data_IF_354530747038
#
_entry.id   IF_354530747038
#
_cell.length_a   1.000
_cell.length_b   1.000
_cell.length_c   1.000
_cell.angle_alpha   90.00
_cell.angle_beta   90.00
_cell.angle_gamma   90.00
#
_symmetry.space_group_name_H-M   'P 1'
#
loop_
_entity.id
_entity.type
_entity.pdbx_description
1 polymer ?
#
# COMPACT_ATOMS: atom_id res chain seq x y z
N UNK A 1 38.44 -52.63 -42.68
CA UNK A 1 38.80 -52.55 -40.85
C UNK A 1 38.86 -51.02 -40.73
N UNK A 2 38.82 -51.31 -39.56
CA UNK A 2 38.78 -49.50 -38.66
C UNK A 2 39.83 -48.62 -38.85
N UNK A 3 40.15 -47.55 -38.78
CA UNK A 3 40.78 -46.47 -38.44
C UNK A 3 40.18 -45.20 -37.95
N UNK A 4 41.22 -44.72 -36.49
CA UNK A 4 41.00 -44.48 -35.85
C UNK A 4 40.79 -42.75 -35.53
N UNK A 5 40.32 -42.53 -35.04
CA UNK A 5 39.95 -41.11 -33.73
C UNK A 5 40.94 -40.07 -34.30
N UNK A 6 40.94 -38.92 -33.88
CA UNK A 6 41.27 -37.87 -33.36
C UNK A 6 41.01 -36.53 -33.44
N UNK A 7 40.55 -35.79 -32.02
CA UNK A 7 40.59 -34.37 -31.71
C UNK A 7 39.73 -32.90 -33.14
N UNK A 8 38.93 -32.46 -32.10
CA UNK A 8 38.40 -30.97 -32.16
C UNK A 8 39.24 -30.09 -32.28
N UNK A 9 39.03 -28.81 -33.14
CA UNK A 9 39.94 -27.56 -33.00
C UNK A 9 38.43 -26.51 -32.54
N UNK A 10 38.71 -25.48 -31.75
CA UNK A 10 37.66 -24.52 -31.12
C UNK A 10 37.83 -23.37 -31.69
N UNK A 11 36.67 -23.01 -32.16
CA UNK A 11 36.44 -21.44 -31.89
C UNK A 11 35.63 -21.10 -31.12
N UNK A 12 35.78 -20.08 -30.13
CA UNK A 12 35.10 -19.08 -29.37
C UNK A 12 35.29 -18.12 -29.63
N UNK A 13 34.28 -17.06 -29.46
CA UNK A 13 34.01 -16.20 -29.08
C UNK A 13 33.57 -15.03 -30.16
N UNK A 14 32.42 -14.94 -30.66
CA UNK A 14 32.29 -13.37 -30.62
C UNK A 14 30.71 -12.83 -30.32
N UNK A 15 30.21 -12.80 -29.02
CA UNK A 15 28.91 -11.88 -28.88
C UNK A 15 29.62 -10.37 -29.51
N UNK A 16 28.62 -9.76 -30.46
CA UNK A 16 28.56 -8.57 -30.32
C UNK A 16 27.84 -8.46 -28.46
N UNK A 17 28.39 -8.27 -27.83
CA UNK A 17 27.66 -7.67 -26.71
C UNK A 17 27.22 -6.48 -26.84
N UNK A 18 25.79 -6.12 -27.15
CA UNK A 18 24.69 -5.06 -28.05
C UNK A 18 24.86 -4.43 -26.23
N UNK A 19 25.80 -3.48 -26.29
CA UNK A 19 26.27 -2.24 -25.00
C UNK A 19 25.10 -2.24 -24.42
N UNK A 20 24.41 -2.80 -23.02
CA UNK A 20 23.67 -1.95 -22.36
C UNK A 20 23.79 -0.19 -22.76
N UNK A 21 22.51 -0.48 -22.97
CA UNK A 21 21.85 0.68 -22.80
C UNK A 21 21.13 0.45 -21.65
N UNK A 22 22.06 0.54 -20.37
CA UNK A 22 21.58 1.27 -19.36
C UNK A 22 20.18 2.50 -19.91
N UNK A 23 19.24 2.49 -20.09
CA UNK A 23 18.25 3.73 -19.94
C UNK A 23 18.25 4.50 -18.46
N UNK A 24 19.34 5.49 -19.04
CA UNK A 24 19.60 6.11 -17.83
C UNK A 24 18.26 7.35 -18.16
N UNK A 25 16.94 6.83 -18.54
CA UNK A 25 15.75 7.56 -19.08
C UNK A 25 15.37 8.04 -17.51
N UNK A 26 15.61 8.46 -16.72
CA UNK A 26 14.86 9.33 -15.69
C UNK A 26 13.87 8.17 -14.60
N UNK A 27 14.34 7.99 -13.49
CA UNK A 27 13.77 7.81 -12.30
C UNK A 27 13.48 9.54 -12.56
N UNK A 28 12.24 9.80 -13.22
CA UNK A 28 12.08 11.19 -13.26
C UNK A 28 10.98 11.64 -11.61
N UNK A 29 11.46 12.23 -10.56
CA UNK A 29 11.05 12.50 -9.92
C UNK A 29 9.87 13.01 -9.66
N UNK A 30 8.92 12.14 -10.53
CA UNK A 30 7.28 12.23 -10.63
C UNK A 30 6.64 11.60 -9.25
N UNK A 31 7.21 11.77 -8.05
CA UNK A 31 6.89 11.40 -6.89
C UNK A 31 6.51 13.16 -6.74
N UNK A 32 6.73 13.80 -7.47
CA UNK A 32 6.25 15.52 -7.76
C UNK A 32 4.51 15.74 -7.53
N UNK A 33 3.94 15.84 -6.41
CA UNK A 33 2.73 15.86 -6.16
C UNK A 33 1.66 15.07 -6.21
N UNK A 34 2.24 14.09 -5.94
CA UNK A 34 0.95 12.76 -5.01
C UNK A 34 0.11 13.44 -3.80
N UNK A 35 -1.12 14.11 -4.36
CA UNK A 35 -2.27 13.74 -3.14
C UNK A 35 -1.88 12.27 -2.21
N UNK A 36 -1.68 12.53 -1.23
CA UNK A 36 -1.55 11.57 0.23
C UNK A 36 -3.00 11.17 0.19
N UNK A 37 -3.83 12.02 0.28
CA UNK A 37 -5.39 11.83 0.01
C UNK A 37 -5.85 10.19 -0.32
N UNK A 38 -5.01 9.77 -1.94
CA UNK A 38 -5.78 9.33 -1.96
C UNK A 38 -5.72 8.29 -1.45
N UNK A 39 -5.03 8.14 -0.69
CA UNK A 39 -4.84 6.68 0.45
C UNK A 39 -5.73 6.89 1.64
N UNK A 40 -6.46 7.81 1.60
CA UNK A 40 -7.70 7.74 2.58
C UNK A 40 -8.86 6.78 2.17
N UNK A 41 -9.16 6.14 3.06
CA UNK A 41 -10.54 5.30 2.59
C UNK A 41 -12.21 6.42 2.55
N UNK A 42 -12.31 6.11 1.72
CA UNK A 42 -13.59 6.26 1.85
C UNK A 42 -15.15 5.74 2.71
N UNK A 43 -16.09 6.04 3.01
CA UNK A 43 -17.08 6.19 3.94
C UNK A 43 -17.06 4.44 4.08
N UNK A 44 -16.39 3.70 5.32
CA UNK A 44 -16.77 2.42 5.37
C UNK A 44 -15.36 1.38 5.08
N UNK A 45 -14.72 2.00 4.41
CA UNK A 45 -13.77 1.10 4.01
C UNK A 45 -11.98 1.93 4.23
N UNK A 46 -11.44 0.52 3.79
CA UNK A 46 -9.89 1.08 4.82
C UNK A 46 -9.14 1.94 4.21
N UNK A 47 -8.29 2.53 4.87
CA UNK A 47 -6.93 3.25 4.29
C UNK A 47 -5.79 2.70 3.43
N UNK A 48 -5.28 2.99 2.67
CA UNK A 48 -4.36 1.73 2.03
C UNK A 48 -2.94 2.18 2.60
N UNK A 49 -2.19 1.48 2.56
CA UNK A 49 -1.15 1.45 3.17
C UNK A 49 0.05 2.70 2.36
N UNK A 50 1.09 3.32 3.21
CA UNK A 50 1.76 4.22 2.66
C UNK A 50 2.75 3.49 1.69
N UNK A 51 3.34 4.47 0.77
CA UNK A 51 3.63 4.42 -0.48
C UNK A 51 5.17 4.31 -0.16
N UNK A 52 6.42 3.43 -0.27
CA UNK A 52 7.69 3.61 0.17
C UNK A 52 8.37 4.64 -1.21
N UNK A 53 9.43 5.20 -0.78
CA UNK A 53 10.16 6.26 -1.33
C UNK A 53 9.49 7.45 -1.75
N UNK A 54 8.29 7.86 -1.13
CA UNK A 54 7.56 9.01 -1.41
C UNK A 54 7.34 9.52 -0.17
N UNK A 55 6.61 10.79 -0.96
CA UNK A 55 6.14 12.11 0.34
C UNK A 55 4.80 11.08 1.19
N UNK A 56 4.60 10.25 0.41
CA UNK A 56 3.11 9.35 0.97
C UNK A 56 3.64 8.40 1.31
N UNK A 57 4.42 8.28 2.80
CA UNK A 57 5.15 7.11 3.54
C UNK A 57 4.01 6.29 4.38
N UNK A 58 3.50 7.69 4.80
CA UNK A 58 2.45 7.08 5.96
C UNK A 58 0.84 6.47 5.25
N UNK A 59 0.39 6.07 6.11
CA UNK A 59 -0.67 4.84 5.87
C UNK A 59 -2.19 5.89 5.57
N UNK A 60 -2.80 5.69 4.69
CA UNK A 60 -4.25 6.72 4.91
C UNK A 60 -4.96 5.85 6.13
N UNK A 61 -6.00 7.43 6.47
CA UNK A 61 -6.59 7.04 7.09
C UNK A 61 -8.29 5.87 7.07
N UNK A 62 -8.39 5.21 7.44
CA UNK A 62 -10.12 4.56 7.47
C UNK A 62 -10.69 5.50 6.99
N UNK A 63 -11.94 5.28 6.16
CA UNK A 63 -13.33 6.07 6.54
C UNK A 63 -14.17 5.75 7.18
N UNK A 64 -14.80 7.18 8.08
CA UNK A 64 -16.00 6.75 8.83
C UNK A 64 -16.97 5.91 8.41
N UNK A 65 -18.22 5.33 9.09
CA UNK A 65 -18.94 4.88 9.07
C UNK A 65 -19.87 5.77 8.75
N UNK A 66 -20.76 5.76 7.63
CA UNK A 66 -22.19 7.07 6.91
C UNK A 66 -23.67 6.32 7.07
N UNK A 67 -23.65 4.88 6.95
CA UNK A 67 -25.14 4.58 7.08
C UNK A 67 -24.91 4.02 8.54
N UNK A 68 -26.44 3.56 8.95
CA UNK A 68 -26.46 3.55 10.27
C UNK A 68 -26.01 2.16 10.57
N UNK A 69 -25.55 1.77 11.82
CA UNK A 69 -24.60 0.74 12.10
C UNK A 69 -22.97 0.49 11.34
N UNK A 70 -22.69 1.12 9.92
CA UNK A 70 -22.12 0.94 10.00
C UNK A 70 -20.57 1.20 10.42
N UNK A 71 -19.68 0.03 10.10
CA UNK A 71 -18.66 0.33 10.61
C UNK A 71 -17.35 1.16 10.21
N UNK A 72 -17.02 1.88 11.01
CA UNK A 72 -15.67 2.75 10.15
C UNK A 72 -14.40 1.67 9.76
N UNK A 73 -13.92 2.00 8.57
CA UNK A 73 -12.63 1.23 7.73
C UNK A 73 -11.52 1.32 9.04
N UNK A 74 -10.64 0.32 8.85
CA UNK A 74 -9.43 0.62 9.28
C UNK A 74 -8.98 1.37 8.65
N UNK A 75 -7.22 1.97 9.66
CA UNK A 75 -6.32 2.57 8.95
C UNK A 75 -5.43 1.98 7.77
N UNK A 76 -4.77 2.30 7.08
CA UNK A 76 -3.59 1.81 6.39
C UNK A 76 -2.18 1.70 7.03
N UNK A 77 -1.41 0.55 6.80
CA UNK A 77 -0.27 0.92 7.53
C UNK A 77 0.92 2.09 7.07
N UNK A 78 2.10 2.75 7.63
CA UNK A 78 3.11 3.33 7.14
C UNK A 78 3.86 1.78 6.26
N UNK A 79 4.58 2.80 5.35
CA UNK A 79 5.56 2.15 4.69
C UNK A 79 6.89 2.45 5.54
N UNK A 80 8.32 2.31 4.74
CA UNK A 80 9.41 2.37 5.77
C UNK A 80 9.40 3.40 6.39
N UNK A 81 9.79 3.95 7.43
CA UNK A 81 9.61 4.85 8.27
C UNK A 81 8.50 6.13 8.19
N UNK A 82 7.43 5.17 7.54
CA UNK A 82 6.16 5.54 8.11
C UNK A 82 5.38 5.63 8.42
N UNK A 83 4.10 6.71 9.46
CA UNK A 83 3.21 6.29 10.22
C UNK A 83 2.17 5.00 10.03
N UNK A 84 1.33 4.41 10.58
CA UNK A 84 -0.01 4.02 10.10
C UNK A 84 -0.98 5.16 10.39
N UNK A 85 -2.33 4.84 9.65
CA UNK A 85 -3.17 5.92 9.57
C UNK A 85 -4.26 5.55 10.12
N UNK A 86 -5.20 6.43 10.92
CA UNK A 86 -6.03 6.30 11.82
C UNK A 86 -7.31 5.22 11.68
N UNK A 87 -7.63 4.49 12.33
CA UNK A 87 -9.10 3.96 12.44
C UNK A 87 -10.24 4.91 12.17
N UNK A 88 -11.47 4.82 11.20
CA UNK A 88 -12.37 5.63 10.96
C UNK A 88 -13.34 5.35 12.08
N UNK A 89 -14.11 6.10 12.37
CA UNK A 89 -15.35 6.18 13.46
C UNK A 89 -16.75 5.16 12.77
N UNK A 90 -16.98 4.23 13.36
CA UNK A 90 -18.51 3.69 13.36
C UNK A 90 -19.61 4.69 13.46
N UNK A 91 -20.60 4.46 12.36
CA UNK A 91 -21.85 4.70 12.27
C UNK A 91 -23.12 4.85 13.53
N UNK A 92 -23.46 5.97 14.03
CA UNK A 92 -24.72 5.69 14.67
C UNK A 92 -25.41 4.49 14.38
N UNK A 93 -26.37 3.90 15.22
CA UNK A 93 -27.23 3.06 15.07
C UNK A 93 -28.49 3.69 15.00
N UNK A 94 -29.31 2.96 13.77
CA UNK A 94 -30.65 3.40 12.97
C UNK A 94 -31.65 2.87 14.50
N UNK A 95 -33.20 3.12 14.34
CA UNK A 95 -34.22 2.80 15.56
C UNK A 95 -34.20 1.61 15.96
N UNK A 96 -33.49 1.64 17.39
CA UNK A 96 -33.38 -0.03 18.00
C UNK A 96 -32.26 -0.74 17.55
N UNK A 97 -31.38 -0.31 17.01
CA UNK A 97 -29.86 -0.84 16.30
C UNK A 97 -28.59 -0.48 16.91
N UNK A 98 -27.47 -1.13 16.88
CA UNK A 98 -26.34 -0.93 16.97
C UNK A 98 -25.91 -0.02 17.10
N UNK A 99 -24.49 1.26 17.28
CA UNK A 99 -23.91 1.76 16.82
C UNK A 99 -22.94 0.69 15.89
N UNK A 100 -22.35 1.25 14.75
CA UNK A 100 -20.84 0.44 14.49
C UNK A 100 -19.93 0.56 14.87
N UNK A 101 -18.63 -0.45 14.83
CA UNK A 101 -17.55 -0.11 15.27
C UNK A 101 -16.77 0.62 14.77
N UNK A 102 -15.68 1.38 15.44
CA UNK A 102 -14.76 1.87 14.79
C UNK A 102 -13.73 1.18 13.92
N UNK A 103 -12.48 1.12 13.10
CA UNK A 103 -11.65 0.46 12.57
C UNK A 103 -10.76 0.63 13.55
N UNK A 104 -9.32 -0.27 13.10
CA UNK A 104 -8.41 0.00 13.97
C UNK A 104 -7.23 0.91 13.30
N UNK A 105 -6.20 1.36 13.79
CA UNK A 105 -5.18 2.23 12.99
C UNK A 105 -4.17 1.07 12.64
N UNK A 106 -3.67 1.73 11.81
CA UNK A 106 -2.60 0.80 11.20
C UNK A 106 -1.53 1.07 11.44
N UNK A 107 -0.25 0.27 11.59
CA UNK A 107 0.88 -0.31 12.01
C UNK A 107 2.13 0.72 11.22
N UNK A 108 2.89 1.18 12.12
CA UNK A 108 4.08 2.39 11.26
C UNK A 108 5.05 2.57 12.43
N UNK A 109 6.11 3.05 11.98
CA UNK A 109 6.72 3.68 13.10
C UNK A 109 6.40 4.36 14.61
N UNK A 110 5.15 4.96 14.47
CA UNK A 110 3.98 5.19 15.15
C UNK A 110 2.44 4.70 14.73
N UNK A 111 1.87 3.61 15.65
CA UNK A 111 0.55 3.25 15.00
C UNK A 111 -0.37 4.49 14.95
N UNK A 112 -1.62 4.21 14.31
CA UNK A 112 -3.01 5.18 13.67
C UNK A 112 -3.39 4.60 15.54
N UNK A 113 -4.16 5.66 15.17
CA UNK A 113 -5.59 5.26 16.55
C UNK A 113 -6.70 5.03 15.95
N UNK A 114 -7.25 3.96 16.86
CA UNK A 114 -8.46 3.44 16.86
C UNK A 114 -9.63 4.39 16.37
N UNK A 115 -10.28 4.25 15.63
CA UNK A 115 -11.74 5.11 15.35
C UNK A 115 -12.83 4.60 17.05
N UNK A 116 -13.44 5.41 16.66
CA UNK A 116 -14.60 5.76 18.31
C UNK A 116 -15.73 4.71 17.31
N UNK A 117 -16.81 3.99 18.19
CA UNK A 117 -17.90 3.10 18.10
C UNK A 117 -18.96 3.78 17.95
N UNK A 118 -19.81 3.69 17.18
CA UNK A 118 -21.11 4.76 17.39
C UNK A 118 -22.23 4.50 18.16
N UNK A 119 -22.79 5.11 18.50
CA UNK A 119 -23.43 5.42 19.49
C UNK A 119 -25.05 4.35 19.11
N UNK A 120 -25.45 3.59 20.13
CA UNK A 120 -26.50 2.74 20.06
C UNK A 120 -27.84 3.63 19.58
N UNK A 121 -28.94 3.63 18.27
CA UNK A 121 -30.14 4.31 18.06
C UNK A 121 -31.15 4.29 19.10
N UNK A 122 -32.01 4.96 19.42
CA UNK A 122 -32.91 5.01 20.39
C UNK A 122 -34.45 4.37 19.69
#
# INVERSE_FOLDING_TARGET
>A
MKLTKIIVFTSILSFPFLALHAETENKVNDVKNLDCNILNGKPGQNGQDGIPDSNCKDGGKGGDGQSPGQSGGNGGNGALDGNGGDGGNGAPGGNGGNGGNGGNGGDGNANGGNGGRGADGI
#
